data_IF_892856782693
#
_entry.id   IF_892856782693
#
_cell.length_a   1.000
_cell.length_b   1.000
_cell.length_c   1.000
_cell.angle_alpha   90.00
_cell.angle_beta   90.00
_cell.angle_gamma   90.00
#
_symmetry.space_group_name_H-M   'P 1'
#
loop_
_entity.id
_entity.type
_entity.pdbx_description
1 polymer ?
#
# COMPACT_ATOMS: atom_id res chain seq x y z
N UNK A 1 -4.56 -3.20 14.32
CA UNK A 1 -5.87 -4.47 13.62
C UNK A 1 -7.24 -3.97 13.31
N UNK A 2 -7.67 -4.18 12.25
CA UNK A 2 -8.52 -3.65 10.91
C UNK A 2 -9.37 -2.46 12.30
N UNK A 3 -8.91 -1.15 12.03
CA UNK A 3 -9.75 -0.45 12.36
C UNK A 3 -11.56 -0.02 11.64
N UNK A 4 -11.65 -0.49 10.03
CA UNK A 4 -13.20 -0.53 10.22
C UNK A 4 -14.30 -1.30 10.08
N UNK A 5 -13.44 -2.65 10.12
CA UNK A 5 -14.15 -4.10 11.41
C UNK A 5 -14.61 -3.77 13.08
N UNK A 6 -13.58 -2.97 13.71
CA UNK A 6 -14.19 -2.64 14.99
C UNK A 6 -14.99 -1.09 15.12
N UNK A 7 -14.78 -0.47 13.87
CA UNK A 7 -15.99 0.91 13.96
C UNK A 7 -17.15 0.14 13.79
N UNK A 8 -17.79 -0.80 12.43
CA UNK A 8 -18.56 -1.43 12.15
C UNK A 8 -19.27 -2.03 13.29
N UNK A 9 -18.20 -2.80 14.55
CA UNK A 9 -19.07 -3.38 15.92
C UNK A 9 -19.44 -1.85 16.38
N UNK A 10 -18.64 -1.05 17.06
CA UNK A 10 -19.03 -0.04 17.70
C UNK A 10 -20.29 0.82 17.19
N UNK A 11 -20.79 1.25 16.64
CA UNK A 11 -21.34 2.31 15.67
C UNK A 11 -22.30 1.13 15.80
N UNK A 12 -22.59 0.21 15.73
CA UNK A 12 -23.60 -1.05 15.72
C UNK A 12 -24.18 -0.86 17.12
N UNK A 13 -23.38 -1.27 18.25
CA UNK A 13 -23.68 -1.64 19.57
C UNK A 13 -23.82 -0.31 20.35
N UNK A 14 -23.25 0.83 20.37
CA UNK A 14 -23.24 2.26 20.80
C UNK A 14 -24.88 2.90 19.85
N UNK A 15 -25.49 2.02 18.85
CA UNK A 15 -26.68 2.91 17.82
C UNK A 15 -26.24 4.48 17.56
N UNK A 16 -24.81 4.42 17.40
CA UNK A 16 -24.36 6.26 16.65
C UNK A 16 -25.02 5.53 15.04
N UNK A 17 -25.99 6.69 15.17
CA UNK A 17 -26.33 7.29 13.67
C UNK A 17 -25.71 7.75 12.67
N UNK A 18 -25.77 7.37 11.66
CA UNK A 18 -24.87 7.14 10.34
C UNK A 18 -24.66 8.44 9.62
N UNK A 19 -25.23 9.73 10.34
CA UNK A 19 -24.63 11.36 9.61
C UNK A 19 -23.97 12.06 10.54
N UNK A 20 -23.55 11.31 11.52
CA UNK A 20 -22.00 12.21 12.40
C UNK A 20 -21.01 10.88 12.03
N UNK A 21 -21.66 10.03 11.50
CA UNK A 21 -20.57 8.39 11.64
C UNK A 21 -19.35 8.94 10.57
N UNK A 22 -19.64 9.46 9.58
CA UNK A 22 -18.92 9.47 8.44
C UNK A 22 -17.94 10.44 9.05
N UNK A 23 -17.89 11.42 9.43
CA UNK A 23 -16.83 12.24 9.91
C UNK A 23 -16.20 11.90 11.40
N UNK A 24 -16.88 11.15 11.80
CA UNK A 24 -16.10 10.66 12.73
C UNK A 24 -14.56 9.88 12.39
N UNK A 25 -15.38 8.49 11.00
CA UNK A 25 -14.45 7.97 11.02
C UNK A 25 -12.94 8.90 9.84
N UNK A 26 -13.51 9.91 9.31
CA UNK A 26 -12.39 10.56 8.69
C UNK A 26 -11.54 11.27 9.68
N UNK A 27 -11.89 11.57 10.99
CA UNK A 27 -11.12 12.73 11.95
C UNK A 27 -10.29 11.18 12.32
N UNK A 28 -11.17 10.11 12.84
CA UNK A 28 -10.01 8.83 13.30
C UNK A 28 -9.10 8.75 12.54
N UNK A 29 -9.28 8.67 11.18
CA UNK A 29 -8.16 8.59 10.28
C UNK A 29 -7.45 9.17 9.49
N UNK A 30 -7.54 10.44 10.12
CA UNK A 30 -6.72 11.58 10.03
C UNK A 30 -5.49 11.98 11.00
N UNK A 31 -6.16 11.33 11.81
CA UNK A 31 -5.51 11.65 13.28
C UNK A 31 -4.28 10.80 13.08
N UNK A 32 -4.95 9.44 12.73
CA UNK A 32 -3.35 8.54 12.24
C UNK A 32 -3.06 8.54 11.49
N UNK A 33 -3.39 9.24 10.64
CA UNK A 33 -2.15 9.77 9.11
C UNK A 33 -1.35 10.97 10.09
N UNK A 34 -1.85 11.42 10.38
CA UNK A 34 -1.13 12.60 11.20
C UNK A 34 0.01 12.17 12.01
N UNK A 35 -0.14 11.40 13.16
CA UNK A 35 0.52 10.36 13.67
C UNK A 35 1.73 9.55 12.75
N UNK A 36 1.34 8.95 11.94
CA UNK A 36 2.41 8.33 10.69
C UNK A 36 3.16 9.25 9.85
N UNK A 37 2.43 10.04 9.54
CA UNK A 37 3.40 11.65 9.02
C UNK A 37 4.12 12.32 10.34
N UNK A 38 4.47 12.46 11.10
CA UNK A 38 5.22 12.80 12.62
C UNK A 38 6.46 11.38 12.64
N UNK A 39 5.74 10.28 13.08
CA UNK A 39 6.60 9.56 13.35
C UNK A 39 7.76 8.53 11.65
N UNK A 40 7.17 8.57 10.97
CA UNK A 40 8.03 8.30 9.65
C UNK A 40 8.26 9.75 8.73
N UNK A 41 8.51 11.25 9.21
CA UNK A 41 8.64 11.79 8.76
C UNK A 41 9.82 12.03 7.54
N UNK A 42 11.12 11.56 8.19
CA UNK A 42 12.35 11.50 7.18
C UNK A 42 12.19 10.37 6.13
N UNK A 43 11.48 9.25 6.35
CA UNK A 43 11.65 8.58 5.22
C UNK A 43 10.56 9.48 4.51
N UNK A 44 9.35 9.34 4.54
CA UNK A 44 8.56 10.22 3.83
C UNK A 44 8.98 11.05 3.20
N UNK A 45 9.68 11.91 3.44
CA UNK A 45 10.20 13.32 2.82
C UNK A 45 11.12 12.91 1.91
N UNK A 46 12.29 11.41 2.29
CA UNK A 46 12.74 11.21 0.98
C UNK A 46 12.20 10.56 -0.02
N UNK A 47 10.95 9.87 0.27
CA UNK A 47 10.31 9.08 -0.66
C UNK A 47 9.77 9.71 -1.71
N UNK A 48 8.82 11.43 -1.30
CA UNK A 48 8.72 12.32 -2.10
C UNK A 48 9.69 12.96 -2.95
N UNK A 49 11.12 13.15 -1.96
CA UNK A 49 11.70 13.80 -3.11
C UNK A 49 12.58 12.81 -4.07
N UNK A 50 12.38 11.67 -3.69
CA UNK A 50 13.30 10.40 -4.98
C UNK A 50 11.77 10.06 -5.74
N UNK A 51 10.92 10.28 -5.30
CA UNK A 51 9.26 10.18 -6.46
C UNK A 51 9.33 11.68 -7.35
N UNK A 52 9.36 12.90 -6.72
CA UNK A 52 9.61 14.20 -7.57
C UNK A 52 10.82 13.87 -9.11
N UNK A 53 12.18 13.25 -8.44
CA UNK A 53 13.25 12.99 -9.49
C UNK A 53 12.94 11.87 -10.32
N UNK A 54 12.21 11.11 -9.46
CA UNK A 54 12.16 9.57 -10.71
C UNK A 54 10.75 10.44 -11.72
N UNK A 55 10.05 11.31 -11.60
CA UNK A 55 9.15 11.78 -12.62
C UNK A 55 9.95 12.73 -13.38
N UNK A 56 10.84 13.65 -13.04
CA UNK A 56 11.80 14.62 -13.40
C UNK A 56 12.52 13.98 -14.87
N UNK A 57 13.26 12.59 -14.05
CA UNK A 57 14.18 11.37 -15.08
C UNK A 57 13.05 11.02 -16.02
N UNK A 58 11.92 10.89 -15.82
CA UNK A 58 11.02 10.14 -16.89
C UNK A 58 10.88 11.64 -17.69
N UNK A 59 10.53 12.84 -17.55
CA UNK A 59 10.29 13.34 -18.48
C UNK A 59 11.38 13.82 -19.10
N UNK A 60 12.63 13.98 -18.82
CA UNK A 60 13.59 13.80 -19.58
C UNK A 60 13.83 13.08 -20.65
N UNK A 61 14.02 11.40 -20.22
CA UNK A 61 13.97 10.37 -20.90
C UNK A 61 12.47 10.54 -22.24
N UNK A 62 11.52 10.97 -21.84
CA UNK A 62 10.74 11.02 -22.30
C UNK A 62 11.25 12.34 -24.05
N UNK A 63 12.16 13.74 -23.19
CA UNK A 63 12.35 14.50 -23.97
C UNK A 63 13.60 13.62 -24.90
N UNK A 64 14.01 12.83 -25.12
CA UNK A 64 15.33 12.52 -25.44
C UNK A 64 14.73 11.33 -26.42
N UNK A 65 13.41 10.90 -26.20
CA UNK A 65 12.35 9.76 -26.76
C UNK A 65 12.43 11.02 -28.37
N UNK A 66 11.79 11.97 -27.97
CA UNK A 66 10.99 12.47 -29.38
C UNK A 66 12.22 13.33 -29.83
N UNK A 67 13.41 13.32 -29.32
CA UNK A 67 14.38 13.80 -30.12
C UNK A 67 15.11 13.17 -30.76
N UNK A 68 14.86 11.37 -30.16
CA UNK A 68 15.80 10.74 -30.75
C UNK A 68 15.03 10.62 -31.79
N UNK A 69 13.68 10.52 -32.28
CA UNK A 69 12.75 9.80 -33.43
C UNK A 69 13.08 10.84 -34.50
N UNK A 70 13.09 12.43 -33.97
CA UNK A 70 12.68 13.08 -34.49
C UNK A 70 14.01 13.88 -35.17
N UNK A 71 15.23 14.00 -34.72
CA UNK A 71 16.48 14.23 -34.99
C UNK A 71 17.37 13.45 -35.55
N UNK A 72 18.16 13.30 -36.67
CA UNK A 72 19.30 12.45 -37.53
C UNK A 72 20.09 12.12 -37.20
N UNK A 73 20.54 13.44 -36.18
CA UNK A 73 22.31 13.87 -35.43
C UNK A 73 22.63 13.06 -34.45
N UNK A 74 22.32 13.00 -33.68
CA UNK A 74 22.44 12.82 -31.80
C UNK A 74 21.35 12.22 -31.17
N UNK A 75 22.44 10.68 -30.97
CA UNK A 75 21.41 10.01 -30.23
C UNK A 75 21.81 10.07 -28.84
N UNK A 76 20.81 10.87 -27.88
CA UNK A 76 21.12 10.65 -26.49
C UNK A 76 20.60 9.39 -25.61
N UNK A 77 21.57 9.27 -24.70
CA UNK A 77 21.08 8.27 -23.81
C UNK A 77 20.49 8.27 -22.92
N UNK A 78 19.80 7.32 -22.57
CA UNK A 78 18.70 7.31 -21.72
C UNK A 78 19.22 7.55 -20.26
N UNK A 79 18.34 8.49 -19.85
CA UNK A 79 18.70 8.03 -17.85
C UNK A 79 18.29 6.88 -17.34
N UNK A 80 19.32 6.30 -16.62
CA UNK A 80 18.60 5.21 -15.37
C UNK A 80 17.77 5.77 -14.70
N UNK A 81 16.34 5.10 -14.99
CA UNK A 81 15.46 5.61 -13.66
C UNK A 81 15.44 5.39 -12.25
N UNK A 82 16.19 3.59 -12.09
CA UNK A 82 16.18 3.61 -10.74
C UNK A 82 17.73 3.16 -10.54
N UNK A 83 18.23 4.28 -9.27
CA UNK A 83 19.62 4.32 -9.31
C UNK A 83 19.66 4.05 -7.81
N UNK A 84 18.73 3.99 -7.18
CA UNK A 84 19.21 4.13 -5.71
C UNK A 84 17.67 3.17 -4.76
N UNK A 85 18.09 2.40 -3.71
CA UNK A 85 17.03 1.55 -2.69
C UNK A 85 15.64 2.37 -2.56
N UNK A 86 16.15 3.59 -2.16
CA UNK A 86 14.87 4.54 -2.20
C UNK A 86 14.45 4.63 -3.03
N UNK A 87 14.52 4.60 -4.49
CA UNK A 87 13.69 4.91 -5.81
C UNK A 87 13.70 3.48 -5.92
N UNK A 88 13.93 2.57 -5.86
CA UNK A 88 13.58 0.98 -6.06
C UNK A 88 12.44 0.98 -4.75
N UNK A 89 12.13 1.51 -4.07
CA UNK A 89 10.99 1.39 -3.07
C UNK A 89 9.81 2.00 -3.65
N UNK A 90 9.99 3.09 -4.26
CA UNK A 90 9.05 4.40 -4.74
C UNK A 90 8.28 3.31 -5.38
N UNK A 91 9.40 2.85 -6.70
CA UNK A 91 8.65 1.67 -8.11
C UNK A 91 8.00 0.53 -7.07
N UNK A 92 8.46 0.27 -6.30
CA UNK A 92 7.86 -1.10 -5.65
C UNK A 92 6.40 -1.10 -5.27
N UNK A 93 6.28 0.34 -4.48
CA UNK A 93 4.78 1.23 -3.55
C UNK A 93 3.94 1.46 -5.35
N UNK A 94 4.46 2.15 -5.85
CA UNK A 94 3.84 2.40 -7.03
C UNK A 94 3.38 0.92 -8.02
N UNK A 95 3.58 -0.31 -8.16
CA UNK A 95 3.46 -1.39 -8.63
C UNK A 95 2.56 -2.16 -8.01
N UNK A 96 2.87 -2.31 -6.15
CA UNK A 96 1.71 -2.61 -5.46
C UNK A 96 0.70 -2.19 -5.37
N UNK A 97 0.56 -0.56 -5.08
CA UNK A 97 -0.62 0.10 -5.07
C UNK A 97 -1.22 0.24 -6.87
N UNK A 98 -0.81 0.21 -7.76
CA UNK A 98 -1.63 0.10 -9.20
C UNK A 98 -2.35 -1.37 -9.23
N UNK A 99 -1.59 -2.58 -8.70
CA UNK A 99 -2.03 -4.20 -8.86
C UNK A 99 -3.35 -3.64 -7.84
N UNK A 100 -3.25 -3.64 -6.48
CA UNK A 100 -4.24 -3.21 -5.53
C UNK A 100 -5.73 -2.67 -6.25
N UNK A 101 -5.35 -1.32 -6.69
CA UNK A 101 -6.39 -0.45 -8.04
C UNK A 101 -6.99 -1.62 -8.77
N UNK A 102 -6.28 -1.86 -9.58
CA UNK A 102 -6.77 -2.92 -10.68
C UNK A 102 -7.83 -3.66 -10.49
N UNK A 103 -7.50 -4.51 -9.17
CA UNK A 103 -8.18 -5.81 -8.93
C UNK A 103 -8.93 -5.22 -7.78
N UNK A 104 -9.14 -4.04 -6.74
CA UNK A 104 -10.17 -3.69 -5.98
C UNK A 104 -11.73 -2.87 -6.68
N UNK A 105 -10.93 -2.02 -7.90
CA UNK A 105 -11.60 -1.15 -8.39
C UNK A 105 -13.11 -1.50 -8.89
N UNK A 106 -13.16 -3.19 -9.77
CA UNK A 106 -14.07 -3.49 -10.00
C UNK A 106 -14.83 -4.38 -9.56
N UNK A 107 -14.38 -4.60 -7.87
CA UNK A 107 -15.82 -4.86 -7.07
C UNK A 107 -15.84 -3.67 -5.78
N UNK A 108 -15.61 -2.70 -5.96
CA UNK A 108 -16.03 -1.59 -5.17
C UNK A 108 -16.93 -1.25 -4.63
N UNK A 109 -18.11 -1.75 -5.62
CA UNK A 109 -19.62 -1.52 -5.23
C UNK A 109 -20.10 -2.97 -4.09
N UNK A 110 -19.23 -4.26 -4.61
CA UNK A 110 -19.31 -5.74 -3.32
C UNK A 110 -18.82 -5.38 -2.28
N UNK A 111 -17.65 -4.57 -2.36
CA UNK A 111 -16.95 -3.99 -1.15
C UNK A 111 -17.59 -3.41 -0.20
N UNK A 112 -18.64 -2.31 -1.19
CA UNK A 112 -19.11 -1.48 -0.40
C UNK A 112 -20.75 -1.80 1.02
N UNK A 113 -21.10 -3.07 0.02
CA UNK A 113 -22.64 -3.88 0.40
C UNK A 113 -22.03 -4.47 1.47
N UNK A 114 -20.36 -5.13 1.11
CA UNK A 114 -20.12 -5.98 2.49
C UNK A 114 -20.13 -5.55 3.62
N UNK A 115 -20.04 -3.99 3.95
CA UNK A 115 -19.61 -3.00 5.23
C UNK A 115 -21.12 -2.86 5.58
N UNK A 116 -21.96 -2.87 5.08
CA UNK A 116 -23.65 -2.77 5.31
C UNK A 116 -23.79 -4.09 6.52
N UNK A 117 -23.50 -5.14 6.42
CA UNK A 117 -24.16 -6.48 7.40
C UNK A 117 -22.83 -6.34 8.52
N UNK A 118 -23.22 -6.90 9.68
CA UNK A 118 -22.53 -7.44 10.48
C UNK A 118 -21.59 -8.52 10.14
N UNK A 119 -22.45 -9.47 9.72
CA UNK A 119 -21.78 -10.89 9.56
C UNK A 119 -20.39 -10.96 9.25
N UNK A 120 -20.31 -10.06 7.55
CA UNK A 120 -18.90 -10.18 7.23
C UNK A 120 -18.14 -9.39 7.51
N UNK A 121 -17.81 -7.99 8.13
CA UNK A 121 -16.78 -7.77 9.30
C UNK A 121 -16.63 -8.72 10.11
N UNK A 122 -17.29 -9.22 10.93
CA UNK A 122 -17.23 -10.12 11.80
C UNK A 122 -16.27 -11.59 11.16
N UNK A 123 -16.56 -12.02 10.41
CA UNK A 123 -15.99 -12.99 9.45
C UNK A 123 -14.46 -12.51 9.36
N UNK A 124 -14.36 -11.03 8.73
CA UNK A 124 -13.10 -11.16 8.45
C UNK A 124 -12.47 -10.53 9.25
N UNK A 125 -12.90 -10.27 10.03
CA UNK A 125 -12.06 -10.09 11.55
C UNK A 125 -11.38 -11.96 12.28
N UNK A 126 -12.08 -12.78 11.98
CA UNK A 126 -11.34 -13.95 12.52
C UNK A 126 -10.29 -14.33 11.15
N UNK A 127 -10.85 -13.75 10.09
CA UNK A 127 -9.74 -14.38 8.95
C UNK A 127 -8.40 -13.29 9.40
N UNK A 128 -8.54 -12.09 9.74
CA UNK A 128 -7.44 -11.40 10.06
C UNK A 128 -6.73 -11.86 10.97
N UNK A 129 -7.52 -12.65 12.35
CA UNK A 129 -6.58 -12.58 13.35
C UNK A 129 -5.92 -14.05 12.80
N UNK A 130 -6.54 -14.78 11.76
CA UNK A 130 -5.52 -16.27 11.45
C UNK A 130 -4.27 -15.93 10.59
N UNK A 131 -4.39 -14.63 9.84
CA UNK A 131 -3.51 -14.25 8.95
C UNK A 131 -2.10 -13.06 9.81
N UNK A 132 -2.91 -12.64 11.34
CA UNK A 132 -1.62 -12.40 12.05
C UNK A 132 -1.32 -12.97 12.96
N UNK A 133 -1.56 -14.81 13.32
CA UNK A 133 -1.37 -15.87 13.70
C UNK A 133 -0.02 -16.94 12.84
N UNK A 134 -0.21 -16.22 11.68
CA UNK A 134 0.75 -16.72 10.78
C UNK A 134 1.57 -15.93 10.65
N UNK A 135 1.34 -14.70 10.18
CA UNK A 135 2.65 -14.23 10.01
C UNK A 135 3.62 -13.68 10.81
N UNK A 136 3.48 -14.22 12.73
CA UNK A 136 4.40 -14.48 13.89
C UNK A 136 5.02 -15.38 13.19
N UNK A 137 4.54 -16.41 13.06
CA UNK A 137 4.97 -17.80 12.41
C UNK A 137 5.97 -17.48 11.61
N UNK A 138 5.83 -16.85 10.63
CA UNK A 138 6.90 -16.60 9.69
C UNK A 138 8.43 -16.44 9.47
N UNK A 139 9.57 -17.33 9.23
CA UNK A 139 10.93 -16.78 9.53
C UNK A 139 11.35 -14.90 9.32
N UNK A 140 11.76 -14.99 9.76
CA UNK A 140 12.91 -13.47 9.72
C UNK A 140 13.45 -13.53 8.15
N UNK A 141 13.38 -12.45 7.63
CA UNK A 141 13.20 -12.24 6.34
C UNK A 141 14.30 -11.23 6.75
N UNK A 142 15.55 -11.33 5.76
CA UNK A 142 16.66 -10.21 5.22
C UNK A 142 16.36 -9.44 4.58
N UNK A 143 15.64 -9.48 3.32
CA UNK A 143 15.01 -8.76 1.89
C UNK A 143 15.01 -7.22 2.40
N UNK A 144 16.04 -6.34 1.60
CA UNK A 144 15.38 -4.86 1.93
C UNK A 144 15.07 -4.22 0.36
N UNK A 145 14.66 -2.80 0.11
CA UNK A 145 14.03 -2.61 -0.73
C UNK A 145 15.23 -3.10 -1.69
N UNK A 146 16.61 -2.52 -1.86
CA UNK A 146 17.03 -3.31 -3.00
C UNK A 146 17.16 -4.78 -3.60
N UNK A 147 16.97 -5.27 -2.44
CA UNK A 147 17.02 -7.47 -3.04
C UNK A 147 15.64 -7.71 -3.07
N UNK A 148 14.61 -6.46 -3.49
CA UNK A 148 12.46 -6.99 -3.21
C UNK A 148 12.62 -6.95 -4.95
N UNK A 149 11.65 -7.54 -5.18
CA UNK A 149 11.74 -7.68 -6.56
C UNK A 149 9.85 -7.37 -6.75
N UNK A 150 9.71 -7.02 -8.01
CA UNK A 150 8.82 -6.73 -8.70
C UNK A 150 7.42 -7.03 -8.72
N UNK A 151 7.72 -9.33 -8.72
CA UNK A 151 6.69 -10.17 -8.44
C UNK A 151 6.35 -9.62 -7.08
N UNK A 152 6.86 -8.93 -5.90
CA UNK A 152 7.07 -9.38 -4.38
C UNK A 152 5.55 -8.28 -4.50
N UNK A 153 6.21 -7.17 -5.07
CA UNK A 153 5.45 -6.08 -5.12
C UNK A 153 4.02 -6.26 -5.48
N UNK A 154 3.81 -7.30 -6.59
CA UNK A 154 2.77 -7.90 -7.14
C UNK A 154 1.62 -8.59 -5.89
N UNK A 155 2.45 -9.26 -5.46
CA UNK A 155 1.76 -10.14 -4.47
C UNK A 155 1.67 -9.48 -3.83
N UNK A 156 1.88 -8.39 -2.75
CA UNK A 156 1.77 -7.62 -1.68
C UNK A 156 0.59 -6.68 -1.81
N UNK A 157 0.67 -6.58 -3.33
CA UNK A 157 -0.96 -5.66 -3.85
C UNK A 157 -2.02 -6.59 -3.94
N UNK A 158 -1.79 -7.76 -4.44
CA UNK A 158 -2.83 -8.82 -4.22
C UNK A 158 -3.60 -8.95 -2.86
N UNK A 159 -2.64 -9.09 -2.04
CA UNK A 159 -2.78 -9.22 -0.46
C UNK A 159 -3.32 -7.93 -0.21
N UNK A 160 -3.22 -6.69 -0.36
CA UNK A 160 -3.69 -5.31 -0.23
C UNK A 160 -5.01 -5.15 -0.75
N UNK A 161 -5.32 -5.47 -2.16
CA UNK A 161 -7.01 -5.73 -2.69
C UNK A 161 -7.50 -6.67 -2.30
N UNK A 162 -7.07 -8.00 -1.81
CA UNK A 162 -8.43 -9.03 -0.72
C UNK A 162 -8.66 -7.58 0.43
N UNK A 163 -7.56 -7.20 1.02
CA UNK A 163 -7.60 -6.49 2.65
C UNK A 163 -8.12 -5.06 2.02
N UNK A 164 -9.15 -4.83 1.40
CA UNK A 164 -10.03 -3.73 1.37
C UNK A 164 -11.43 -4.08 1.88
N UNK A 165 -11.88 -5.50 1.83
CA UNK A 165 -13.17 -5.62 2.41
C UNK A 165 -12.96 -5.33 3.98
N UNK A 166 -14.25 -5.13 4.49
CA UNK A 166 -14.48 -4.43 5.70
C UNK A 166 -13.97 -5.87 6.54
N UNK A 167 -13.33 -5.44 7.56
CA UNK A 167 -12.87 -6.48 8.68
C UNK A 167 -11.51 -7.21 8.30
N UNK A 168 -11.12 -7.11 6.99
CA UNK A 168 -9.59 -7.31 7.23
C UNK A 168 -8.93 -6.51 7.09
N UNK A 169 -7.72 -6.97 8.32
CA UNK A 169 -6.80 -5.56 8.51
C UNK A 169 -5.77 -5.52 6.96
N UNK A 170 -5.92 -4.02 6.57
CA UNK A 170 -5.19 -4.04 5.03
C UNK A 170 -3.35 -3.96 5.54
N UNK A 171 -3.16 -3.08 6.90
CA UNK A 171 -1.62 -3.63 7.41
C UNK A 171 -1.29 -4.91 7.81
N UNK A 172 -2.23 -5.31 8.13
CA UNK A 172 -2.14 -7.03 8.50
C UNK A 172 -1.46 -7.96 7.52
N UNK A 173 -2.25 -7.99 6.72
CA UNK A 173 -2.26 -8.79 5.11
C UNK A 173 -0.92 -8.09 4.58
N UNK A 174 -0.29 -6.37 4.55
CA UNK A 174 0.28 -6.30 3.72
C UNK A 174 1.92 -6.75 4.03
N UNK A 175 2.13 -6.51 5.86
CA UNK A 175 3.11 -7.20 6.64
C UNK A 175 3.28 -8.59 6.25
N UNK A 176 2.16 -9.17 6.26
CA UNK A 176 2.20 -10.39 6.68
C UNK A 176 2.71 -11.51 4.83
N UNK A 177 2.21 -10.25 3.46
CA UNK A 177 2.52 -10.80 2.35
C UNK A 177 4.19 -10.41 2.45
N UNK A 178 4.77 -9.02 2.99
CA UNK A 178 6.04 -8.70 2.97
C UNK A 178 6.48 -9.88 3.72
N UNK A 179 6.30 -10.35 4.85
CA UNK A 179 6.95 -10.96 5.53
C UNK A 179 7.54 -12.68 4.94
N UNK A 180 5.95 -13.22 4.05
CA UNK A 180 6.36 -14.41 3.38
C UNK A 180 6.93 -13.98 1.87
N UNK A 181 7.24 -13.15 1.37
CA UNK A 181 7.99 -12.52 0.69
C UNK A 181 9.43 -11.92 1.13
N UNK A 182 10.13 -12.91 2.57
CA UNK A 182 11.00 -12.45 2.58
C UNK A 182 11.60 -11.50 3.25
N UNK A 183 10.66 -10.57 3.15
CA UNK A 183 11.66 -9.15 3.86
C UNK A 183 12.07 -8.99 4.92
N UNK A 184 12.65 -8.20 5.41
CA UNK A 184 12.83 -7.90 6.80
C UNK A 184 11.54 -6.99 7.60
N UNK A 185 11.36 -7.76 8.80
CA UNK A 185 10.52 -6.63 9.26
C UNK A 185 10.28 -5.31 9.79
N UNK A 186 11.52 -4.71 9.32
CA UNK A 186 11.80 -3.26 9.47
C UNK A 186 11.23 -2.81 8.34
N UNK A 187 11.99 -3.65 6.88
CA UNK A 187 11.22 -3.06 5.84
C UNK A 187 9.94 -3.36 5.46
N UNK A 188 9.51 -4.24 6.08
CA UNK A 188 8.28 -4.55 5.65
C UNK A 188 6.87 -3.15 6.28
N UNK A 189 7.31 -3.23 8.00
CA UNK A 189 6.69 -2.15 8.52
C UNK A 189 6.58 -0.82 7.42
N UNK A 190 7.39 0.06 6.96
CA UNK A 190 7.75 0.74 5.91
C UNK A 190 7.42 0.94 4.71
N UNK A 191 7.20 -0.59 4.12
CA UNK A 191 6.32 -0.95 3.07
C UNK A 191 5.00 -0.56 3.10
#
# INVERSE_FOLDING_TARGET
>A
VSSSGHLAIFKNIFGVQTDTGILFDILLHLGTLVAIFIAYWEDIKKLIVEGVMIVGDCCVNLSYFVRNKLGKEQQYEYRKIVRSAYRKFVMLILVSTLTTTIIALPFDKAISHAGDTLIIPGICLCVTSVILWFADRLPVGKKSAAKATYRNAVFVGLAQAVATLPGISRSGSTITAGLACGYSRKFTVKY
#
